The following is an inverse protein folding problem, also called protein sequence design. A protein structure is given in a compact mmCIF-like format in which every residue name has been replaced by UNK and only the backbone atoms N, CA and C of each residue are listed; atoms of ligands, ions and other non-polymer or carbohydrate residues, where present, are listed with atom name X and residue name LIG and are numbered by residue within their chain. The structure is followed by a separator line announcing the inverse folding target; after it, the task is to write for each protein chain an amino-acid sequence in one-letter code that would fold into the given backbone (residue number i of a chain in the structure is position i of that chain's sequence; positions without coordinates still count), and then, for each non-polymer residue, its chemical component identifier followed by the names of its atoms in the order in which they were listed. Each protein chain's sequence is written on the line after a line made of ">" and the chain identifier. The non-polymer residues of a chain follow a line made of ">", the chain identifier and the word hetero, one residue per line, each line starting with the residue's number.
data_IF_634221537277
#
_entry.id   IF_634221537277
#
_cell.length_a   1.000
_cell.length_b   1.000
_cell.length_c   1.000
_cell.angle_alpha   90.00
_cell.angle_beta   90.00
_cell.angle_gamma   90.00
#
_symmetry.space_group_name_H-M   'P 1'
#
loop_
_entity.id
_entity.type
_entity.pdbx_description
1 polymer ?
#
# COMPACT_ATOMS: atom_id res chain seq x y z
N UNK A 1 3.75 -17.72 -10.43
CA UNK A 1 4.91 -18.75 -9.93
C UNK A 1 4.72 -20.06 -9.09
N UNK A 2 5.15 -20.68 -9.44
CA UNK A 2 5.01 -22.12 -8.91
C UNK A 2 5.17 -22.27 -7.73
N UNK A 3 6.12 -22.11 -7.39
CA UNK A 3 6.35 -21.54 -5.50
C UNK A 3 5.91 -21.21 -4.60
N UNK A 4 5.49 -19.96 -4.76
CA UNK A 4 4.37 -19.39 -4.09
C UNK A 4 3.02 -19.79 -3.84
N UNK A 5 2.28 -20.67 -4.89
CA UNK A 5 1.42 -21.38 -4.93
C UNK A 5 1.65 -22.86 -3.88
N UNK A 6 2.40 -23.35 -4.27
CA UNK A 6 2.59 -24.45 -3.25
C UNK A 6 2.91 -23.85 -1.81
N UNK A 7 3.66 -22.87 -1.72
CA UNK A 7 3.10 -22.58 -0.19
C UNK A 7 1.94 -21.95 0.19
N UNK A 8 1.61 -21.60 -0.45
CA UNK A 8 -0.45 -21.46 0.18
C UNK A 8 -1.30 -22.03 -0.56
N UNK A 9 -1.04 -23.70 -0.99
CA UNK A 9 -1.74 -24.71 -0.73
C UNK A 9 -1.43 -25.76 0.19
N UNK A 10 0.15 -25.90 0.72
CA UNK A 10 0.75 -26.36 1.77
C UNK A 10 0.10 -25.36 3.43
N UNK A 11 0.09 -24.49 3.30
CA UNK A 11 -0.76 -23.40 4.66
C UNK A 11 -2.16 -23.60 4.54
N UNK A 12 -3.06 -23.82 3.56
CA UNK A 12 -4.26 -23.86 3.48
C UNK A 12 -4.54 -25.29 3.83
N UNK A 13 -3.96 -26.36 3.39
CA UNK A 13 -3.63 -27.56 4.04
C UNK A 13 -3.57 -27.91 5.32
N UNK A 14 -2.54 -27.15 6.18
CA UNK A 14 -2.23 -26.79 7.55
C UNK A 14 -3.84 -26.03 8.43
N UNK A 15 -4.31 -25.39 7.55
CA UNK A 15 -5.49 -24.11 8.14
C UNK A 15 -6.57 -25.26 8.04
N UNK A 16 -6.88 -26.19 7.12
CA UNK A 16 -8.16 -27.04 7.12
C UNK A 16 -7.91 -28.52 7.95
N UNK A 17 -6.37 -29.11 8.32
CA UNK A 17 -6.20 -29.91 9.09
C UNK A 17 -5.52 -29.39 10.40
N UNK A 18 -6.30 -28.35 11.11
CA UNK A 18 -5.77 -27.85 12.20
C UNK A 18 -4.66 -27.91 12.87
N UNK A 19 -3.20 -28.15 11.88
CA UNK A 19 -2.38 -28.10 12.13
C UNK A 19 -1.44 -26.71 12.77
N UNK A 20 -2.51 -25.65 12.96
CA UNK A 20 -1.94 -24.19 13.29
C UNK A 20 -3.18 -24.42 13.68
N UNK A 21 -2.81 -23.86 15.05
CA UNK A 21 -3.82 -23.44 16.32
C UNK A 21 -3.15 -22.09 16.72
N UNK A 22 -4.34 -21.38 17.22
CA UNK A 22 -3.90 -20.32 18.02
C UNK A 22 -3.47 -18.84 17.21
N UNK A 23 -4.35 -17.52 17.48
CA UNK A 23 -3.83 -16.58 16.86
C UNK A 23 -2.95 -15.96 16.80
N UNK A 24 -1.82 -16.07 17.16
CA UNK A 24 -0.84 -15.98 17.49
C UNK A 24 0.12 -16.47 16.62
N UNK A 25 0.09 -17.88 16.15
CA UNK A 25 1.23 -18.85 15.40
C UNK A 25 0.46 -18.28 14.21
N UNK A 26 -0.94 -18.68 13.52
CA UNK A 26 -2.11 -18.40 12.63
C UNK A 26 -1.53 -16.71 12.24
N UNK A 27 -1.38 -15.56 13.01
CA UNK A 27 -1.38 -14.47 12.49
C UNK A 27 0.38 -14.78 11.91
N UNK A 28 0.91 -15.05 12.87
CA UNK A 28 2.54 -14.74 12.06
C UNK A 28 2.96 -15.90 11.08
N UNK A 29 2.02 -16.96 10.68
CA UNK A 29 2.95 -17.20 9.60
C UNK A 29 2.04 -16.85 8.55
N UNK A 30 0.84 -16.95 8.52
CA UNK A 30 -0.12 -15.84 7.69
C UNK A 30 0.55 -14.41 7.08
N UNK A 31 1.30 -13.76 7.52
CA UNK A 31 1.91 -12.39 7.64
C UNK A 31 3.50 -13.39 7.18
N UNK A 32 4.08 -14.45 7.33
CA UNK A 32 5.55 -14.29 6.38
C UNK A 32 4.41 -15.13 5.46
N UNK A 33 3.81 -15.82 4.88
CA UNK A 33 3.19 -16.33 3.42
C UNK A 33 3.27 -14.98 2.76
N UNK A 34 2.14 -13.84 3.44
CA UNK A 34 2.03 -12.71 2.40
C UNK A 34 3.64 -11.84 1.99
N UNK A 35 4.05 -12.13 2.95
CA UNK A 35 5.36 -11.48 2.76
C UNK A 35 6.46 -12.12 1.87
N UNK A 36 5.99 -13.13 1.69
CA UNK A 36 6.46 -14.55 0.35
C UNK A 36 5.80 -13.92 -0.77
N UNK A 37 4.23 -14.09 -0.77
CA UNK A 37 3.51 -13.67 -1.74
C UNK A 37 4.21 -12.41 -2.33
N UNK A 38 4.10 -10.91 -1.56
CA UNK A 38 4.39 -9.56 -1.84
C UNK A 38 6.08 -9.44 -2.67
N UNK A 39 7.04 -10.42 -2.19
CA UNK A 39 8.46 -10.20 -2.32
C UNK A 39 8.00 -10.95 -4.01
N UNK A 40 7.55 -12.48 -4.27
CA UNK A 40 7.47 -12.76 -5.58
C UNK A 40 6.53 -11.90 -6.61
N UNK A 41 5.55 -11.71 -6.21
CA UNK A 41 4.96 -10.81 -6.87
C UNK A 41 5.50 -9.83 -7.84
N UNK A 42 4.93 -9.86 -9.38
CA UNK A 42 5.59 -9.39 -10.67
C UNK A 42 4.27 -7.97 -10.72
N UNK A 43 5.08 -6.83 -10.07
CA UNK A 43 4.46 -5.61 -10.09
C UNK A 43 4.05 -4.99 -11.22
N UNK A 44 3.11 -4.16 -12.15
CA UNK A 44 3.32 -3.70 -13.09
C UNK A 44 3.61 -2.39 -13.27
N UNK A 45 4.50 -1.56 -13.78
CA UNK A 45 4.83 -0.35 -13.70
C UNK A 45 3.21 0.52 -13.43
N UNK A 46 2.76 0.67 -13.84
CA UNK A 46 1.57 1.67 -13.60
C UNK A 46 0.40 1.48 -12.63
N UNK A 47 0.29 0.89 -11.97
CA UNK A 47 -0.56 0.16 -11.06
C UNK A 47 0.14 -1.18 -9.89
N UNK A 48 1.05 -0.34 -9.54
CA UNK A 48 1.79 -1.00 -8.35
C UNK A 48 1.20 -1.70 -7.51
N UNK A 49 0.36 -0.66 -6.63
CA UNK A 49 -0.39 -0.80 -5.80
C UNK A 49 -1.31 -2.09 -6.00
N UNK A 50 -2.07 -1.61 -6.59
CA UNK A 50 -2.90 -2.43 -7.47
C UNK A 50 -3.11 -3.79 -7.57
N UNK A 51 -1.53 -4.21 -8.28
CA UNK A 51 -0.99 -5.71 -8.62
C UNK A 51 -1.03 -6.37 -7.19
N UNK A 52 -0.16 -5.52 -5.98
CA UNK A 52 -0.06 -6.30 -4.78
C UNK A 52 -1.28 -6.52 -3.71
N UNK A 53 -2.47 -5.53 -3.90
CA UNK A 53 -3.38 -5.58 -3.77
C UNK A 53 -4.29 -7.06 -3.67
N UNK A 54 -4.31 -7.01 -5.66
CA UNK A 54 -4.87 -8.19 -5.82
C UNK A 54 -4.51 -9.34 -5.29
N UNK A 55 -3.22 -10.07 -5.68
CA UNK A 55 -2.51 -10.60 -5.06
C UNK A 55 -2.74 -10.98 -3.90
N UNK A 56 -2.71 -10.07 -3.12
CA UNK A 56 -2.97 -10.32 -1.33
C UNK A 56 -4.50 -10.97 -1.07
N UNK A 57 -5.06 -9.84 -1.58
CA UNK A 57 -6.72 -10.16 -2.06
C UNK A 57 -6.86 -11.48 -2.16
N UNK A 58 -6.68 -12.15 -3.37
CA UNK A 58 -6.75 -13.48 -3.95
C UNK A 58 -5.80 -14.87 -2.94
N UNK A 59 -4.84 -14.49 -2.58
CA UNK A 59 -4.40 -15.40 -1.31
C UNK A 59 -5.48 -15.80 0.02
N UNK A 60 -5.54 -14.47 0.47
CA UNK A 60 -6.19 -14.12 1.57
C UNK A 60 -7.60 -14.64 1.41
N UNK A 61 -8.50 -14.70 0.57
CA UNK A 61 -9.95 -15.50 0.36
C UNK A 61 -9.85 -16.56 0.22
N UNK A 62 -8.82 -17.11 -0.31
CA UNK A 62 -8.65 -18.60 0.13
C UNK A 62 -8.08 -18.98 1.62
N UNK A 63 -7.15 -18.34 2.06
CA UNK A 63 -6.92 -18.98 3.26
C UNK A 63 -8.31 -18.59 4.31
N UNK A 64 -9.16 -17.98 3.92
CA UNK A 64 -10.29 -17.37 5.38
C UNK A 64 -11.08 -18.56 4.67
N UNK A 65 -11.52 -18.69 3.35
CA UNK A 65 -12.28 -20.20 3.06
C UNK A 65 -11.57 -21.04 3.52
N UNK A 66 -10.59 -21.23 3.83
CA UNK A 66 -10.10 -22.85 4.13
C UNK A 66 -10.57 -23.00 6.10
N UNK A 67 -10.41 -21.80 6.33
CA UNK A 67 -10.82 -21.76 7.75
C UNK A 67 -11.45 -20.34 8.56
N UNK A 68 -12.78 -20.05 8.56
CA UNK A 68 -13.45 -19.01 8.35
C UNK A 68 -13.47 -18.63 10.35
N UNK A 69 -13.79 -19.68 10.98
CA UNK A 69 -13.45 -19.54 12.21
C UNK A 69 -12.49 -19.07 13.07
N UNK A 70 -11.40 -18.80 12.14
CA UNK A 70 -9.79 -18.53 12.71
C UNK A 70 -9.55 -17.29 12.26
N UNK A 71 -10.16 -15.97 13.11
CA UNK A 71 -10.31 -14.47 12.25
C UNK A 71 -8.68 -13.74 12.26
N UNK A 72 -8.25 -14.49 12.98
CA UNK A 72 -6.41 -13.93 13.03
C UNK A 72 -6.28 -13.99 11.17
N UNK A 73 -6.28 -14.94 11.02
CA UNK A 73 -5.95 -15.06 8.91
C UNK A 73 -6.65 -13.56 8.49
N UNK A 74 -7.65 -13.28 8.48
CA UNK A 74 -8.78 -12.20 8.26
C UNK A 74 -7.92 -10.59 8.48
N UNK A 75 -7.67 -11.33 10.20
CA UNK A 75 -7.00 -9.71 10.14
C UNK A 75 -5.75 -9.39 10.10
N UNK A 76 -4.99 -9.93 9.52
CA UNK A 76 -3.65 -10.19 9.06
C UNK A 76 -3.80 -9.49 7.60
N UNK A 77 -4.50 -10.36 6.80
CA UNK A 77 -5.05 -10.21 5.69
C UNK A 77 -5.47 -8.20 5.35
N UNK A 78 -6.68 -7.97 6.18
CA UNK A 78 -6.96 -6.44 6.18
C UNK A 78 -5.72 -5.98 6.70
N UNK A 79 -4.69 -5.94 8.11
CA UNK A 79 -3.42 -4.85 8.09
C UNK A 79 -2.27 -5.29 6.75
N UNK A 80 -2.07 -5.79 6.40
CA UNK A 80 -0.99 -6.15 5.10
C UNK A 80 -2.20 -5.31 4.08
N UNK A 81 -3.27 -5.54 3.97
CA UNK A 81 -4.01 -4.95 2.78
C UNK A 81 -3.87 -2.96 2.69
N UNK A 82 -4.07 -2.66 4.22
CA UNK A 82 -3.94 -1.01 5.23
C UNK A 82 -2.39 -0.74 4.77
N UNK A 83 -1.18 -1.48 5.01
CA UNK A 83 0.16 -1.51 4.80
C UNK A 83 0.19 -1.10 3.26
N UNK A 84 0.04 -1.88 2.70
CA UNK A 84 0.38 -1.73 1.42
C UNK A 84 -0.42 -0.39 0.51
N UNK A 85 -1.81 0.31 1.31
CA UNK A 85 -2.07 1.48 0.70
C UNK A 85 -1.70 2.74 1.73
N UNK A 86 -1.13 2.27 2.55
CA UNK A 86 -0.34 3.59 3.42
C UNK A 86 1.26 3.16 2.64
N UNK A 87 1.72 3.11 2.67
CA UNK A 87 3.00 2.74 1.78
C UNK A 87 2.79 3.61 0.18
N UNK A 88 1.79 3.18 -0.08
CA UNK A 88 1.77 3.88 -1.70
C UNK A 88 1.31 5.42 -1.74
N UNK A 89 0.35 5.72 -0.74
CA UNK A 89 0.18 6.85 -0.12
C UNK A 89 1.25 8.04 -0.02
N UNK A 90 2.58 7.36 1.45
CA UNK A 90 3.73 7.76 2.03
C UNK A 90 4.48 8.22 0.38
N UNK A 91 4.17 6.82 -0.42
CA UNK A 91 5.53 7.53 -1.67
C UNK A 91 4.61 8.37 -2.71
N UNK A 92 3.61 8.10 -2.85
CA UNK A 92 2.59 9.39 -3.56
C UNK A 92 3.13 10.58 -2.99
N UNK A 93 3.02 10.87 -1.78
CA UNK A 93 3.02 12.34 -0.79
C UNK A 93 4.63 12.73 -1.29
N UNK A 94 5.69 12.04 -0.60
CA UNK A 94 6.48 12.16 -0.75
C UNK A 94 7.39 12.56 -2.39
N UNK A 95 7.11 12.03 -3.31
CA UNK A 95 7.25 12.35 -4.76
C UNK A 95 6.50 13.85 -5.14
N UNK A 96 5.79 14.07 -4.20
CA UNK A 96 5.09 15.59 -4.51
C UNK A 96 5.69 16.71 -3.91
N UNK A 97 6.19 15.96 -2.23
CA UNK A 97 6.94 17.14 -1.61
C UNK A 97 8.01 17.21 -1.75
N UNK A 98 8.79 15.95 -3.02
CA UNK A 98 10.12 16.15 -3.48
C UNK A 98 10.57 17.50 -4.94
N UNK A 99 8.89 17.67 -5.19
CA UNK A 99 8.72 18.61 -6.69
C UNK A 99 8.60 20.35 -6.22
N UNK A 100 8.04 20.49 -4.90
CA UNK A 100 7.97 21.32 -4.22
C UNK A 100 8.94 22.05 -3.43
N UNK A 101 9.94 21.92 -3.42
CA UNK A 101 11.51 22.32 -3.34
C UNK A 101 12.33 22.85 -4.37
N UNK A 102 11.84 22.53 -5.72
CA UNK A 102 13.08 23.23 -6.82
C UNK A 102 11.95 24.72 -7.19
N UNK A 103 10.83 25.10 -6.56
CA UNK A 103 10.26 26.31 -7.01
C UNK A 103 10.52 27.26 -6.62
N UNK A 104 12.26 27.05 -5.69
CA UNK A 104 12.89 28.71 -5.69
C UNK A 104 13.76 29.49 -6.41
N UNK A 105 13.87 28.82 -7.45
CA UNK A 105 14.51 30.34 -8.38
C UNK A 105 13.89 31.31 -9.01
N UNK A 106 14.76 32.41 -7.60
CA UNK A 106 14.52 34.05 -8.14
C UNK A 106 14.84 33.85 -9.58
N UNK A 107 14.07 34.51 -10.27
CA UNK A 107 14.48 35.43 -11.81
C UNK A 107 13.03 35.73 -12.27
N UNK A 108 13.15 37.26 -11.41
CA UNK A 108 11.81 38.11 -12.32
C UNK A 108 12.81 38.27 -13.17
N UNK A 109 11.70 38.01 -14.63
CA UNK A 109 11.43 38.92 -15.43
C UNK A 109 10.74 38.22 -16.56
N UNK A 110 9.36 39.52 -17.53
CA UNK A 110 8.86 38.97 -18.42
C UNK A 110 7.94 38.05 -19.22
N UNK A 111 7.04 38.61 -19.72
CA UNK A 111 5.91 38.16 -19.95
C UNK A 111 5.21 37.36 -21.39
N UNK A 112 5.21 35.92 -20.79
CA UNK A 112 3.89 35.49 -22.13
C UNK A 112 2.92 34.19 -21.07
N UNK A 113 1.86 34.69 -21.12
CA UNK A 113 0.77 33.36 -20.62
C UNK A 113 0.60 32.18 -21.61
N UNK A 114 1.37 31.28 -20.96
CA UNK A 114 1.59 29.75 -22.13
C UNK A 114 0.48 28.86 -20.99
N UNK A 115 -0.67 28.36 -21.21
CA UNK A 115 -1.64 28.15 -20.76
C UNK A 115 -1.13 26.64 -20.99
N UNK A 116 -0.64 25.91 -20.05
CA UNK A 116 -0.48 24.69 -20.47
C UNK A 116 -1.67 23.78 -19.32
N UNK A 117 -2.25 22.74 -19.62
CA UNK A 117 -2.89 22.12 -18.71
C UNK A 117 -2.22 21.11 -18.15
N UNK A 118 -1.08 21.36 -17.15
CA UNK A 118 -0.80 21.05 -16.26
C UNK A 118 -2.24 20.95 -15.01
N UNK A 119 -2.75 19.51 -14.50
CA UNK A 119 -3.79 19.37 -13.52
C UNK A 119 -2.74 20.58 -12.27
N UNK A 120 -3.48 21.45 -12.27
CA UNK A 120 -2.92 22.36 -11.15
C UNK A 120 -1.98 22.21 -10.40
N UNK A 121 -0.96 21.76 -9.25
CA UNK A 121 0.04 21.71 -8.26
C UNK A 121 -1.05 21.54 -6.68
N UNK A 122 -2.03 22.73 -6.87
CA UNK A 122 -3.04 22.54 -6.01
C UNK A 122 -4.12 21.55 -6.02
N UNK A 123 -4.52 20.89 -7.22
CA UNK A 123 -5.75 19.76 -7.08
C UNK A 123 -4.75 18.23 -7.04
N UNK A 124 -3.43 18.71 -7.52
CA UNK A 124 -3.14 17.03 -7.30
C UNK A 124 -2.94 17.35 -5.46
N UNK A 125 -2.33 18.67 -4.99
CA UNK A 125 -2.33 18.18 -3.27
C UNK A 125 -3.46 18.41 -2.82
N UNK A 126 -4.60 18.73 -3.62
CA UNK A 126 -6.03 18.76 -2.70
C UNK A 126 -6.45 17.16 -2.83
N UNK A 127 -6.01 16.16 -3.52
CA UNK A 127 -6.35 15.09 -3.70
C UNK A 127 -5.64 14.38 -3.01
N UNK A 128 -3.61 14.64 -3.18
CA UNK A 128 -3.52 13.91 -1.86
C UNK A 128 -3.76 14.45 -0.16
N UNK A 129 -4.79 15.56 -0.06
CA UNK A 129 -4.86 15.56 1.51
C UNK A 129 -6.26 14.94 1.61
N UNK A 130 -7.08 14.44 0.83
CA UNK A 130 -8.57 13.68 0.47
C UNK A 130 -8.48 12.39 1.03
N UNK A 131 -6.99 11.87 0.41
CA UNK A 131 -5.94 10.66 0.82
C UNK A 131 -5.86 10.72 2.31
N UNK A 132 -5.31 11.40 2.74
CA UNK A 132 -4.45 11.51 4.40
C UNK A 132 -5.89 11.87 5.08
N UNK A 133 -7.00 11.87 4.41
CA UNK A 133 -8.13 12.54 5.98
C UNK A 133 -8.93 11.07 6.03
N UNK A 134 -9.09 11.01 7.48
CA UNK A 134 -9.98 10.00 7.80
C UNK A 134 -11.41 10.04 6.79
N UNK A 135 -11.39 8.80 6.71
CA UNK A 135 -12.93 8.50 5.58
C UNK A 135 -14.06 9.41 6.16
N UNK A 136 -14.62 10.29 5.93
CA UNK A 136 -15.91 10.83 6.09
C UNK A 136 -16.42 11.21 5.57
N UNK A 137 -18.09 11.13 5.71
CA UNK A 137 -18.79 11.59 4.82
C UNK A 137 -18.35 13.15 3.70
N UNK A 138 -18.30 14.06 4.28
CA UNK A 138 -17.58 15.11 4.06
C UNK A 138 -16.35 14.71 2.94
N UNK A 139 -15.08 14.07 2.82
CA UNK A 139 -14.62 13.57 2.19
C UNK A 139 -14.75 13.06 1.38
N UNK A 140 -16.07 12.29 1.43
CA UNK A 140 -16.21 11.66 -0.11
C UNK A 140 -17.11 11.72 -0.81
N UNK A 141 -17.96 12.85 -0.33
CA UNK A 141 -18.93 13.55 -1.10
C UNK A 141 -17.94 14.82 -2.18
N UNK A 142 -17.13 15.77 -1.61
CA UNK A 142 -15.73 16.17 -2.15
C UNK A 142 -14.90 15.57 -3.07
N UNK A 143 -14.93 14.31 -2.94
CA UNK A 143 -13.92 13.30 -4.33
C UNK A 143 -15.52 12.89 -5.09
N UNK A 144 -16.20 13.37 -5.21
CA UNK A 144 -17.42 13.14 -6.64
C UNK A 144 -17.17 13.84 -7.62
N UNK A 145 -16.08 13.62 -8.97
CA UNK A 145 -15.84 14.11 -9.65
C UNK A 145 -17.38 14.85 -10.40
N UNK A 146 -17.32 15.84 -9.96
CA UNK A 146 -18.46 16.93 -10.91
C UNK A 146 -18.75 16.95 -12.58
N UNK A 147 -19.86 15.75 -12.90
CA UNK A 147 -19.99 15.03 -14.19
C UNK A 147 -20.41 17.08 -14.79
N UNK A 148 -19.17 17.28 -15.82
CA UNK A 148 -18.91 18.24 -16.08
C UNK A 148 -18.47 18.79 -17.04
N UNK A 149 -17.28 18.25 -17.38
CA UNK A 149 -16.43 18.77 -18.51
C UNK A 149 -15.95 17.18 -19.43
N UNK A 150 -16.17 17.91 -20.44
CA UNK A 150 -16.04 16.59 -21.84
C UNK A 150 -14.36 16.64 -22.43
N UNK A 151 -13.24 15.99 -21.90
CA UNK A 151 -12.21 16.42 -22.79
C UNK A 151 -12.15 16.10 -23.77
N UNK A 152 -12.04 17.36 -24.92
CA UNK A 152 -11.66 16.90 -26.55
C UNK A 152 -10.61 16.52 -26.48
N UNK A 153 -10.23 15.32 -27.24
CA UNK A 153 -9.04 15.21 -27.71
C UNK A 153 -8.44 15.52 -28.96
N UNK A 154 -7.56 15.86 -28.52
CA UNK A 154 -6.25 17.51 -29.63
C UNK A 154 -4.95 15.69 -29.35
N UNK A 155 -4.89 15.47 -30.79
CA UNK A 155 -4.27 15.44 -31.20
C UNK A 155 -2.86 16.30 -31.61
N UNK A 156 -1.33 16.17 -30.63
CA UNK A 156 -0.75 17.14 -31.48
C UNK A 156 0.47 16.39 -31.39
N UNK A 157 1.28 15.40 -31.63
CA UNK A 157 2.29 15.21 -32.01
C UNK A 157 3.91 16.02 -31.52
N UNK A 158 4.49 15.18 -30.37
CA UNK A 158 5.18 15.94 -29.73
C UNK A 158 6.47 15.02 -29.67
N UNK A 159 7.15 14.15 -31.12
CA UNK A 159 8.75 13.94 -31.08
C UNK A 159 9.61 14.47 -29.71
N UNK A 160 9.54 13.53 -28.67
CA UNK A 160 10.86 13.88 -27.90
C UNK A 160 10.89 12.74 -27.30
N UNK A 161 12.21 12.40 -27.56
CA UNK A 161 13.28 11.53 -27.47
C UNK A 161 13.07 11.29 -26.16
N UNK A 162 12.32 9.88 -25.58
CA UNK A 162 12.84 9.08 -24.61
C UNK A 162 13.98 8.53 -24.16
N UNK A 163 14.64 9.12 -23.60
CA UNK A 163 15.44 8.00 -22.93
C UNK A 163 15.81 7.82 -21.20
N UNK A 164 15.09 8.95 -20.23
CA UNK A 164 15.03 9.38 -19.20
C UNK A 164 13.91 8.87 -18.27
N UNK A 165 12.72 8.24 -18.52
CA UNK A 165 11.26 8.10 -17.78
C UNK A 165 11.04 6.88 -17.66
N UNK A 166 11.90 5.86 -18.07
CA UNK A 166 11.72 4.32 -17.41
C UNK A 166 12.17 4.30 -16.11
N UNK A 167 13.55 4.58 -16.07
CA UNK A 167 14.07 4.48 -14.73
C UNK A 167 13.92 4.82 -13.51
N UNK A 168 13.28 5.75 -13.49
CA UNK A 168 12.27 6.47 -12.18
C UNK A 168 11.05 6.36 -11.87
N UNK A 169 10.65 5.52 -12.52
CA UNK A 169 9.22 4.39 -12.71
C UNK A 169 9.89 3.03 -11.65
N UNK A 170 10.81 2.87 -12.18
CA UNK A 170 11.40 1.02 -12.21
C UNK A 170 12.14 1.72 -10.80
N UNK A 171 12.57 2.49 -10.50
CA UNK A 171 13.23 2.69 -8.59
C UNK A 171 11.90 2.44 -8.18
N UNK A 172 10.63 3.80 -8.15
CA UNK A 172 9.58 3.78 -7.44
C UNK A 172 8.89 2.44 -7.33
N UNK A 173 8.54 1.85 -8.30
CA UNK A 173 8.48 0.18 -7.97
C UNK A 173 8.92 -0.69 -7.05
N UNK A 174 10.62 -0.68 -7.16
CA UNK A 174 11.18 -0.98 -6.27
C UNK A 174 11.21 -0.46 -4.43
N UNK A 175 10.89 0.11 -4.90
CA UNK A 175 10.91 1.22 -3.02
C UNK A 175 9.50 0.75 -2.79
N UNK A 176 8.32 1.23 -2.97
CA UNK A 176 6.83 0.69 -3.15
C UNK A 176 7.32 -0.92 -2.38
N UNK A 177 7.52 -1.56 -2.66
CA UNK A 177 8.05 -2.85 -2.85
C UNK A 177 8.87 -3.01 -1.24
N UNK A 178 9.67 -2.76 -1.44
CA UNK A 178 10.53 -2.58 -0.40
C UNK A 178 10.20 -2.08 1.01
N UNK A 179 9.47 -0.68 0.49
CA UNK A 179 8.97 -0.12 2.16
C UNK A 179 7.62 -0.96 2.69
N UNK A 180 6.78 -1.95 2.02
CA UNK A 180 6.05 -2.57 2.29
C UNK A 180 6.58 -3.97 2.98
N UNK A 181 7.80 -4.27 2.39
CA UNK A 181 8.52 -5.39 2.91
C UNK A 181 8.87 -5.12 4.42
N UNK A 182 9.02 -4.25 4.10
CA UNK A 182 9.89 -3.39 5.96
C UNK A 182 8.78 -3.80 6.67
N UNK A 183 7.74 -2.56 6.60
CA UNK A 183 6.52 -2.61 7.21
C UNK A 183 6.37 -3.78 7.60
N UNK A 184 6.35 -5.06 7.05
CA UNK A 184 5.33 -6.35 7.09
C UNK A 184 6.49 -6.86 8.20
N UNK A 185 7.72 -6.87 7.71
CA UNK A 185 8.87 -6.97 8.82
C UNK A 185 8.50 -6.85 10.54
N UNK A 186 8.04 -5.45 10.18
CA UNK A 186 7.64 -5.03 11.52
C UNK A 186 7.17 -5.08 12.48
N UNK A 187 5.42 -5.48 11.64
CA UNK A 187 4.48 -6.19 11.83
C UNK A 187 4.43 -7.57 12.43
N UNK A 188 5.24 -8.32 11.79
CA UNK A 188 6.11 -9.81 12.14
C UNK A 188 6.28 -10.00 13.13
N UNK A 189 7.55 -9.24 13.73
CA UNK A 189 7.86 -8.48 14.93
C UNK A 189 7.07 -8.19 16.35
N UNK A 190 5.92 -7.33 15.97
CA UNK A 190 5.25 -7.08 16.88
C UNK A 190 4.30 -8.16 16.90
N UNK A 191 3.88 -9.07 16.35
CA UNK A 191 2.78 -10.44 16.61
C UNK A 191 4.08 -11.43 17.46
N UNK A 192 5.35 -10.86 17.39
CA UNK A 192 6.04 -12.20 18.06
C UNK A 192 6.25 -11.59 19.31
N UNK A 193 6.60 -10.13 19.46
CA UNK A 193 6.70 -9.34 21.12
C UNK A 193 5.33 -9.14 21.55
N UNK A 194 4.72 -9.43 21.34
CA UNK A 194 3.38 -8.56 21.60
C UNK A 194 3.01 -9.24 23.43
N UNK A 195 3.09 -10.65 23.74
CA UNK A 195 3.09 -10.77 24.98
C UNK A 195 3.93 -10.20 25.90
N UNK A 196 4.80 -10.36 25.84
CA UNK A 196 6.09 -9.43 26.73
C UNK A 196 5.38 -8.15 27.17
N UNK A 197 5.15 -7.45 26.25
CA UNK A 197 4.45 -5.78 25.91
C UNK A 197 3.40 -6.01 27.14
N UNK A 198 2.54 -6.92 26.84
CA UNK A 198 1.08 -7.16 28.07
C UNK A 198 1.60 -7.75 29.31
N UNK A 199 2.67 -8.58 29.48
CA UNK A 199 3.51 -9.12 30.60
C UNK A 199 3.83 -7.71 31.31
N UNK A 200 4.65 -6.68 30.67
CA UNK A 200 5.17 -5.35 31.29
C UNK A 200 3.95 -4.58 32.25
N UNK A 201 3.04 -4.69 31.21
CA UNK A 201 1.41 -3.93 31.97
C UNK A 201 1.22 -4.35 32.78
N UNK A 202 1.25 -5.81 33.00
CA UNK A 202 0.37 -6.75 34.19
C UNK A 202 0.34 -5.92 35.75
N UNK A 203 1.53 -6.08 35.55
CA UNK A 203 2.45 -5.25 36.75
C UNK A 203 1.72 -4.38 37.26
N UNK A 204 1.01 -3.34 36.87
CA UNK A 204 0.58 -2.30 37.09
C UNK A 204 -0.83 -2.47 37.42
N UNK A 205 -1.41 -3.45 37.72
CA UNK A 205 -3.07 -3.75 37.77
C UNK A 205 -3.23 -4.91 37.99
N UNK A 206 -2.03 -6.39 38.42
CA UNK A 206 -2.15 -7.34 39.35
C UNK A 206 -1.39 -7.00 40.78
N UNK A 207 -2.00 -6.87 41.83
CA UNK A 207 -1.54 -6.62 43.24
C UNK A 207 -1.89 -7.81 44.10
N UNK A 208 -0.88 -8.17 45.09
CA UNK A 208 -1.17 -9.38 46.16
C UNK A 208 -1.87 -8.98 47.40
N UNK A 209 -3.31 -9.31 47.49
CA UNK A 209 -4.00 -9.20 48.62
C UNK A 209 -3.69 -9.60 50.14
#
# INVERSE_FOLDING_TARGET
>A
MPDVQVLVNEFINKLRKRKIEGSQATSRQTAELLRSVISQTRVPYTNQAGALIDAVRAVGEQLIAANPVELAVGNIVRRVLHIIREEDLSLATAAIAGLGLSSVSDDEDDAERDNHPVLSAAVVAAAARSTLRPPSLQTLLEDVPDSGAVPHTSSSGGDSEGKSKSADKSSRSRKLKHDVIEALNELIQDITTCHELIAEQAVEHIHQK
#
